data_IF_056439668389
#
_entry.id   IF_056439668389
#
_cell.length_a   1.000
_cell.length_b   1.000
_cell.length_c   1.000
_cell.angle_alpha   90.00
_cell.angle_beta   90.00
_cell.angle_gamma   90.00
#
_symmetry.space_group_name_H-M   'P 1'
#
loop_
_entity.id
_entity.type
_entity.pdbx_description
1 polymer ?
#
# COMPACT_ATOMS: atom_id res chain seq x y z
N UNK A 1 -47.28 -3.21 29.44
CA UNK A 1 -46.90 -4.79 29.50
C UNK A 1 -45.88 -5.58 29.50
N UNK A 2 -45.01 -5.35 30.20
CA UNK A 2 -44.67 -6.51 31.38
C UNK A 2 -43.94 -7.50 30.75
N UNK A 3 -43.00 -8.21 31.07
CA UNK A 3 -42.36 -9.66 31.69
C UNK A 3 -41.48 -10.50 30.03
N UNK A 4 -40.92 -10.98 30.48
CA UNK A 4 -39.87 -10.99 31.20
C UNK A 4 -38.61 -12.08 30.74
N UNK A 5 -37.59 -12.07 30.84
CA UNK A 5 -36.35 -13.10 31.65
C UNK A 5 -36.84 -14.68 31.96
N UNK A 6 -35.52 -15.71 30.99
CA UNK A 6 -34.88 -16.53 32.10
C UNK A 6 -33.71 -17.06 31.36
N UNK A 7 -32.38 -16.81 32.24
CA UNK A 7 -31.53 -17.46 32.80
C UNK A 7 -31.18 -18.82 33.12
N UNK A 8 -30.13 -19.02 32.68
CA UNK A 8 -29.22 -19.92 33.63
C UNK A 8 -29.01 -21.05 32.28
N UNK A 9 -27.94 -22.22 32.15
CA UNK A 9 -27.05 -22.27 33.92
C UNK A 9 -25.66 -22.98 32.90
N UNK A 10 -24.58 -22.34 33.46
CA UNK A 10 -23.22 -23.01 33.61
C UNK A 10 -23.33 -25.01 33.46
N UNK A 11 -22.19 -25.21 33.36
CA UNK A 11 -20.93 -26.13 33.56
C UNK A 11 -19.85 -25.86 33.30
N UNK A 12 -18.83 -26.15 34.75
CA UNK A 12 -17.34 -26.04 34.42
C UNK A 12 -16.93 -27.75 34.68
N UNK A 13 -16.09 -28.38 34.13
CA UNK A 13 -15.50 -29.36 34.71
C UNK A 13 -13.67 -29.45 34.52
N UNK A 14 -13.44 -29.66 35.72
CA UNK A 14 -12.12 -29.36 35.91
C UNK A 14 -11.45 -30.97 35.44
N UNK A 15 -9.81 -30.42 35.71
CA UNK A 15 -8.66 -31.31 35.46
C UNK A 15 -8.52 -32.16 36.96
N UNK A 16 -8.12 -33.05 36.77
CA UNK A 16 -7.38 -34.34 38.06
C UNK A 16 -6.43 -35.34 37.42
N UNK A 17 -4.91 -34.57 37.89
CA UNK A 17 -3.73 -35.74 37.65
C UNK A 17 -4.13 -36.57 38.79
N UNK A 18 -3.15 -37.85 38.76
CA UNK A 18 -2.92 -38.91 39.12
C UNK A 18 -1.55 -39.13 39.17
N UNK A 19 -1.08 -39.20 40.34
CA UNK A 19 0.53 -39.81 40.39
C UNK A 19 0.79 -41.29 41.09
N UNK A 20 1.20 -41.97 40.40
CA UNK A 20 0.65 -43.42 41.15
C UNK A 20 2.53 -43.79 40.98
N UNK A 21 2.89 -44.07 42.15
CA UNK A 21 4.41 -44.36 42.28
C UNK A 21 4.47 -45.72 42.99
N UNK A 22 4.45 -47.01 42.59
CA UNK A 22 4.97 -48.55 43.02
C UNK A 22 6.40 -48.46 42.99
N UNK A 23 6.99 -48.91 44.24
CA UNK A 23 8.42 -49.24 44.75
C UNK A 23 8.41 -50.96 44.66
N UNK A 24 9.33 -51.36 44.31
CA UNK A 24 9.24 -52.88 44.23
C UNK A 24 11.17 -53.22 44.01
N UNK A 25 11.48 -53.80 45.36
CA UNK A 25 13.15 -54.48 45.07
C UNK A 25 12.87 -56.29 44.95
N UNK A 26 14.07 -56.49 44.17
CA UNK A 26 14.32 -57.41 43.77
C UNK A 26 15.72 -57.72 43.39
N UNK A 27 16.65 -58.25 43.76
CA UNK A 27 18.27 -58.25 43.67
C UNK A 27 17.76 -59.73 42.88
N UNK A 28 18.96 -59.74 41.95
CA UNK A 28 20.19 -60.98 41.76
C UNK A 28 21.19 -60.52 40.23
N UNK A 29 22.35 -60.84 40.67
CA UNK A 29 23.43 -60.45 39.64
C UNK A 29 23.15 -61.35 38.47
N UNK A 30 23.81 -61.21 37.12
CA UNK A 30 25.27 -61.98 36.58
C UNK A 30 25.27 -61.29 35.16
N UNK A 31 26.68 -60.70 35.43
CA UNK A 31 27.68 -60.23 34.30
C UNK A 31 27.14 -59.97 32.78
N UNK A 32 27.79 -58.98 32.55
CA UNK A 32 28.61 -58.54 31.55
C UNK A 32 28.54 -59.22 29.99
N UNK A 33 27.92 -57.77 29.03
CA UNK A 33 28.65 -57.13 27.97
C UNK A 33 28.05 -56.01 27.69
N UNK A 34 29.00 -54.69 28.05
CA UNK A 34 29.24 -53.70 27.18
C UNK A 34 28.34 -53.73 25.71
N UNK A 35 27.50 -53.13 25.69
CA UNK A 35 27.29 -52.63 23.97
C UNK A 35 27.21 -51.41 24.29
N UNK A 36 27.96 -50.76 23.80
CA UNK A 36 28.08 -48.36 23.43
C UNK A 36 26.79 -48.56 22.47
N UNK A 37 25.46 -48.45 22.87
CA UNK A 37 24.74 -47.60 22.18
C UNK A 37 25.83 -45.99 21.70
N UNK A 38 26.04 -45.71 20.92
CA UNK A 38 26.62 -44.59 20.22
C UNK A 38 25.16 -43.61 20.13
N UNK A 39 24.73 -42.33 20.12
CA UNK A 39 23.70 -42.00 20.01
C UNK A 39 23.92 -41.34 19.30
N UNK A 40 22.33 -41.79 18.16
CA UNK A 40 22.97 -41.30 16.49
C UNK A 40 21.96 -39.96 16.95
N UNK A 41 22.76 -38.85 16.77
CA UNK A 41 21.97 -37.26 16.40
C UNK A 41 21.35 -37.61 15.44
N UNK A 42 20.27 -37.71 14.89
CA UNK A 42 19.75 -37.36 13.77
C UNK A 42 19.76 -35.91 13.89
N UNK A 43 20.89 -35.40 12.50
CA UNK A 43 20.62 -33.83 12.23
C UNK A 43 19.51 -34.34 10.78
N UNK A 44 18.65 -33.62 11.51
CA UNK A 44 17.28 -32.74 11.01
C UNK A 44 17.87 -32.03 9.78
N UNK A 45 18.21 -32.20 8.53
CA UNK A 45 18.92 -31.45 7.95
C UNK A 45 17.62 -30.94 7.29
N UNK A 46 17.29 -29.40 7.85
CA UNK A 46 16.09 -28.84 7.44
C UNK A 46 16.41 -28.36 6.03
N UNK A 47 15.72 -28.67 4.53
CA UNK A 47 16.20 -28.33 3.57
C UNK A 47 16.00 -26.99 3.30
N UNK A 48 17.06 -26.21 3.15
CA UNK A 48 17.47 -24.96 2.38
C UNK A 48 15.54 -24.11 2.17
N UNK A 49 15.60 -22.61 3.08
CA UNK A 49 14.74 -22.23 2.62
C UNK A 49 14.85 -21.59 1.08
N UNK A 50 13.37 -21.61 0.38
CA UNK A 50 13.98 -21.01 -1.29
C UNK A 50 14.15 -19.37 -0.89
N UNK A 51 15.25 -19.05 -1.92
CA UNK A 51 15.64 -17.46 -1.17
C UNK A 51 14.47 -16.54 -2.31
N UNK A 52 13.84 -15.79 -1.68
CA UNK A 52 12.85 -14.65 -2.52
C UNK A 52 13.89 -14.24 -2.70
N UNK A 53 13.10 -13.32 -3.93
CA UNK A 53 13.70 -12.35 -4.74
C UNK A 53 13.26 -10.92 -3.96
N UNK A 54 13.97 -10.22 -4.47
CA UNK A 54 13.41 -8.51 -3.65
C UNK A 54 12.30 -8.11 -4.53
N UNK A 55 11.57 -7.63 -3.52
CA UNK A 55 10.57 -6.60 -3.66
C UNK A 55 10.91 -5.28 -3.73
N UNK A 56 10.74 -4.98 -4.93
CA UNK A 56 11.39 -3.51 -4.96
C UNK A 56 10.57 -2.08 -4.78
N UNK A 57 9.13 -2.39 -4.49
CA UNK A 57 8.90 -1.16 -3.90
C UNK A 57 8.90 -1.74 -2.28
N UNK A 58 8.91 -2.47 -1.62
CA UNK A 58 9.13 -2.44 -0.24
C UNK A 58 10.55 -2.77 0.36
N UNK A 59 11.18 -3.07 -0.61
CA UNK A 59 12.95 -3.69 0.01
C UNK A 59 12.66 -5.25 0.81
N UNK A 60 11.83 -5.61 1.10
CA UNK A 60 11.38 -6.96 1.45
C UNK A 60 11.77 -8.36 -0.10
N UNK A 61 12.44 -9.22 1.02
CA UNK A 61 12.41 -10.70 0.42
C UNK A 61 11.30 -11.48 0.39
N UNK A 62 10.17 -10.89 -0.65
CA UNK A 62 9.26 -11.43 -0.45
C UNK A 62 8.10 -11.72 -1.98
N UNK A 63 9.61 -11.62 -3.36
CA UNK A 63 8.71 -12.10 -4.36
C UNK A 63 9.44 -13.35 -4.69
N UNK A 64 8.72 -13.83 -5.93
CA UNK A 64 9.32 -14.97 -7.10
C UNK A 64 10.32 -14.70 -7.73
N UNK A 65 10.76 -13.22 -8.32
CA UNK A 65 11.41 -12.50 -8.95
C UNK A 65 12.20 -11.29 -8.73
N UNK A 66 13.39 -11.20 -9.07
CA UNK A 66 13.75 -9.60 -8.09
C UNK A 66 13.27 -8.23 -9.73
N UNK A 67 12.48 -8.85 -11.02
CA UNK A 67 12.40 -8.10 -11.77
C UNK A 67 10.95 -7.74 -12.30
N UNK A 68 9.84 -8.38 -11.56
CA UNK A 68 8.48 -8.44 -11.72
C UNK A 68 8.01 -6.71 -11.85
N UNK A 69 6.98 -6.93 -12.68
CA UNK A 69 6.06 -5.67 -12.99
C UNK A 69 5.51 -4.80 -12.19
N UNK A 70 5.50 -4.06 -11.65
CA UNK A 70 3.97 -3.47 -10.89
C UNK A 70 2.90 -3.20 -11.77
N UNK A 71 2.15 -3.30 -10.82
CA UNK A 71 0.70 -2.77 -11.40
C UNK A 71 -0.07 -2.25 -10.35
N UNK A 72 -0.41 -0.79 -11.40
CA UNK A 72 -1.16 0.34 -10.06
C UNK A 72 -2.89 0.19 -10.93
N UNK A 73 -3.79 0.21 -9.53
CA UNK A 73 -5.12 0.40 -9.60
C UNK A 73 -5.41 1.51 -9.08
N UNK A 74 -6.28 2.78 -9.59
CA UNK A 74 -6.88 3.88 -9.46
C UNK A 74 -8.08 3.73 -8.64
N UNK A 75 -7.77 3.77 -7.21
CA UNK A 75 -9.15 3.69 -6.30
C UNK A 75 -9.80 4.90 -6.03
N UNK A 76 -10.81 4.84 -5.54
CA UNK A 76 -11.32 6.39 -4.96
C UNK A 76 -10.58 6.90 -3.62
N UNK A 77 -11.02 7.94 -3.16
CA UNK A 77 -10.32 8.31 -1.67
C UNK A 77 -11.66 9.39 -1.35
N UNK A 78 -12.48 9.21 -1.80
CA UNK A 78 -13.43 10.82 -2.19
C UNK A 78 -14.39 10.78 -0.73
N UNK A 79 -14.77 9.87 0.33
CA UNK A 79 -15.34 10.04 1.38
C UNK A 79 -15.47 9.00 2.16
N UNK A 80 -15.93 9.32 3.60
CA UNK A 80 -15.52 8.24 4.57
C UNK A 80 -17.36 7.45 4.33
N UNK A 81 -17.96 7.46 3.82
CA UNK A 81 -18.96 6.48 2.81
C UNK A 81 -18.74 5.45 2.07
N UNK A 82 -17.15 5.86 1.51
CA UNK A 82 -17.14 4.69 0.03
C UNK A 82 -16.04 4.23 0.59
N UNK A 83 -16.37 2.77 1.35
CA UNK A 83 -15.58 1.49 1.32
C UNK A 83 -14.93 0.93 0.54
N UNK A 84 -14.00 1.67 1.01
CA UNK A 84 -12.09 0.70 -0.10
C UNK A 84 -12.05 -1.13 0.43
N UNK A 85 -12.06 -1.96 -0.79
CA UNK A 85 -11.77 -3.22 -0.93
C UNK A 85 -10.16 -3.31 -0.92
N UNK A 86 -9.55 -4.38 0.05
CA UNK A 86 -7.85 -4.50 -0.19
C UNK A 86 -6.84 -3.38 -0.77
N UNK A 87 -7.53 -2.20 -0.62
CA UNK A 87 -6.65 -1.52 -0.37
C UNK A 87 -5.45 -1.25 0.18
N UNK A 88 -5.31 -1.86 1.62
CA UNK A 88 -4.37 -2.07 2.71
C UNK A 88 -3.45 -2.75 2.16
N UNK A 89 -3.77 -3.56 1.25
CA UNK A 89 -2.61 -4.90 0.62
C UNK A 89 -1.91 -4.16 -0.58
N UNK A 90 -1.73 -3.26 -0.82
CA UNK A 90 -0.82 -2.57 -1.82
C UNK A 90 0.50 -2.51 -0.85
N UNK A 91 1.47 -2.42 -1.83
CA UNK A 91 3.00 -2.14 -1.82
C UNK A 91 3.50 -1.02 -1.51
N UNK A 92 2.73 0.25 -2.57
CA UNK A 92 2.48 1.74 -1.96
C UNK A 92 1.59 2.21 -2.96
N UNK A 93 1.90 3.45 -2.50
CA UNK A 93 0.56 4.11 -2.61
C UNK A 93 0.74 5.77 -3.22
N UNK A 94 0.23 6.22 -4.11
CA UNK A 94 0.35 7.23 -4.38
C UNK A 94 -1.17 8.44 -4.40
N UNK A 95 -0.82 9.49 -3.95
CA UNK A 95 -1.90 9.97 -3.68
C UNK A 95 -2.22 11.46 -4.09
N UNK A 96 -3.14 11.88 -4.76
CA UNK A 96 -3.46 12.96 -5.25
C UNK A 96 -4.39 14.09 -5.43
N UNK A 97 -4.76 15.37 -5.34
CA UNK A 97 -5.93 15.93 -5.79
C UNK A 97 -6.96 15.52 -7.38
N UNK A 98 -7.89 15.67 -7.66
CA UNK A 98 -8.28 15.23 -8.77
C UNK A 98 -9.52 16.18 -9.20
N UNK A 99 -10.71 16.05 -9.72
CA UNK A 99 -11.76 17.13 -9.71
C UNK A 99 -12.07 17.87 -7.69
N UNK A 100 -11.86 19.25 -8.37
CA UNK A 100 -12.59 20.11 -6.68
C UNK A 100 -11.42 19.38 -5.65
N UNK A 101 -10.48 19.16 -5.77
CA UNK A 101 -9.56 18.91 -4.98
C UNK A 101 -10.01 17.49 -4.47
N UNK A 102 -10.87 16.57 -4.68
CA UNK A 102 -11.08 15.30 -4.10
C UNK A 102 -9.75 14.40 -4.57
N UNK A 103 -9.57 13.70 -3.64
CA UNK A 103 -8.38 12.83 -3.31
C UNK A 103 -8.99 11.27 -3.98
N UNK A 104 -7.60 10.94 -5.18
CA UNK A 104 -7.57 9.36 -5.57
C UNK A 104 -6.55 8.81 -5.12
N UNK A 105 -6.86 7.39 -5.27
CA UNK A 105 -5.17 6.84 -5.07
C UNK A 105 -4.73 5.95 -5.95
N UNK A 106 -3.49 6.07 -6.60
CA UNK A 106 -3.00 4.72 -7.27
C UNK A 106 -2.36 3.63 -6.06
N UNK A 107 -3.56 2.59 -6.08
CA UNK A 107 -2.78 1.29 -5.48
C UNK A 107 -1.77 0.68 -5.94
N UNK A 108 -0.70 0.62 -5.77
CA UNK A 108 0.68 -0.26 -6.68
C UNK A 108 0.69 -1.66 -6.20
N UNK A 109 0.52 -2.76 -6.64
CA UNK A 109 1.27 -4.17 -6.08
C UNK A 109 2.72 -4.73 -6.94
N UNK A 110 3.79 -4.88 -6.68
CA UNK A 110 5.11 -4.93 -7.35
C UNK A 110 4.82 -5.95 -8.13
N UNK A 111 3.59 -6.76 -7.93
CA UNK A 111 3.76 -8.00 -9.56
C UNK A 111 2.25 -7.89 -9.85
N UNK A 112 1.98 -8.18 -10.73
CA UNK A 112 0.29 -8.53 -11.08
C UNK A 112 -0.08 -10.17 -10.48
N UNK A 113 0.40 -11.04 -9.89
CA UNK A 113 0.04 -11.74 -9.13
C UNK A 113 0.20 -11.63 -7.76
N UNK A 114 0.51 -10.23 -7.14
CA UNK A 114 0.19 -9.68 -6.28
C UNK A 114 -1.17 -9.15 -5.44
N UNK A 115 -1.62 -8.78 -7.05
CA UNK A 115 -3.17 -8.57 -6.99
C UNK A 115 -4.11 -9.32 -5.76
N UNK A 116 -4.70 -9.13 -5.13
CA UNK A 116 -6.24 -9.41 -4.27
C UNK A 116 -7.15 -9.75 -5.07
N UNK A 117 -7.53 -10.90 -5.18
CA UNK A 117 -9.00 -11.05 -5.55
C UNK A 117 -10.20 -9.85 -6.26
N UNK A 118 -10.06 -9.15 -5.45
CA UNK A 118 -10.82 -7.85 -5.63
C UNK A 118 -10.46 -6.54 -5.15
N UNK A 119 -10.29 -5.53 -5.74
CA UNK A 119 -9.67 -4.51 -5.22
C UNK A 119 -10.60 -2.85 -6.02
N UNK A 120 -10.67 -2.20 -5.00
CA UNK A 120 -11.55 -0.81 -5.35
C UNK A 120 -12.64 -0.26 -4.24
N UNK A 121 -13.33 0.86 -4.51
CA UNK A 121 -14.06 1.02 -6.12
C UNK A 121 -13.03 1.85 -7.17
N UNK A 122 -12.37 0.93 -8.43
CA UNK A 122 -11.94 1.69 -9.29
C UNK A 122 -12.31 2.95 -9.58
N UNK A 123 -11.29 3.55 -10.07
CA UNK A 123 -11.67 5.41 -10.76
C UNK A 123 -11.24 5.59 -12.32
N UNK A 124 -11.42 6.81 -12.29
CA UNK A 124 -11.09 7.02 -13.64
C UNK A 124 -9.59 7.82 -13.54
N UNK A 125 -8.67 7.68 -15.17
CA UNK A 125 -7.67 8.00 -15.47
C UNK A 125 -7.28 9.60 -14.99
N UNK A 126 -6.35 10.05 -14.61
CA UNK A 126 -5.72 11.62 -14.81
C UNK A 126 -4.09 11.61 -15.21
N UNK A 127 -3.87 12.45 -15.85
CA UNK A 127 -3.19 12.86 -15.85
C UNK A 127 -1.55 12.33 -15.41
N UNK A 128 -1.63 13.16 -13.99
CA UNK A 128 -0.65 12.67 -13.18
C UNK A 128 -0.65 11.62 -12.51
N UNK A 129 -1.61 11.00 -12.31
CA UNK A 129 -1.20 9.31 -12.34
C UNK A 129 -1.07 8.60 -13.22
N UNK A 130 -0.74 9.09 -14.66
CA UNK A 130 -0.60 8.31 -15.81
C UNK A 130 0.97 8.82 -15.83
N UNK A 131 1.23 9.43 -15.36
CA UNK A 131 2.63 10.03 -15.28
C UNK A 131 3.46 9.40 -14.21
N UNK A 132 2.69 8.95 -13.41
CA UNK A 132 3.75 8.71 -11.92
C UNK A 132 3.36 6.69 -12.27
N UNK A 133 2.20 6.34 -12.56
CA UNK A 133 2.28 5.03 -12.94
C UNK A 133 3.49 4.60 -14.44
N UNK A 134 3.66 5.69 -15.30
CA UNK A 134 4.87 5.77 -15.79
C UNK A 134 6.24 5.97 -15.74
N UNK A 135 6.29 6.55 -14.60
CA UNK A 135 7.47 6.31 -13.64
C UNK A 135 8.21 5.28 -13.54
N UNK A 136 7.34 4.77 -13.09
CA UNK A 136 7.25 3.11 -12.10
C UNK A 136 7.38 1.60 -12.78
N UNK A 137 6.87 2.00 -14.32
CA UNK A 137 6.69 1.29 -15.30
C UNK A 137 5.77 0.47 -14.81
N UNK A 138 4.49 1.12 -14.48
CA UNK A 138 3.53 0.04 -14.21
C UNK A 138 2.48 -0.60 -15.19
N UNK A 139 1.64 -1.19 -14.91
CA UNK A 139 0.69 -1.75 -15.69
C UNK A 139 -0.72 -1.10 -15.18
N UNK A 140 -1.12 -0.25 -16.10
CA UNK A 140 -2.11 1.20 -15.19
C UNK A 140 -3.59 0.43 -15.30
N UNK A 141 -4.43 0.34 -14.29
CA UNK A 141 -5.53 -0.30 -14.30
C UNK A 141 -6.69 0.94 -13.92
N UNK A 142 -7.91 1.06 -14.33
CA UNK A 142 -8.31 2.49 -14.15
C UNK A 142 -10.17 1.78 -15.48
N UNK A 143 -11.04 3.00 -14.86
CA UNK A 143 -12.28 3.01 -15.51
C UNK A 143 -12.35 4.10 -16.29
N UNK A 144 -12.38 4.15 -17.24
CA UNK A 144 -12.48 5.70 -17.92
C UNK A 144 -11.68 6.58 -17.69
N UNK A 145 -11.75 7.89 -18.39
CA UNK A 145 -10.74 9.06 -17.96
C UNK A 145 -10.92 10.29 -18.48
N UNK A 146 -10.14 11.28 -17.76
CA UNK A 146 -10.30 12.72 -18.62
C UNK A 146 -9.56 12.75 -19.83
N UNK A 147 -10.41 13.53 -20.90
CA UNK A 147 -9.76 13.90 -22.25
C UNK A 147 -8.55 13.56 -22.22
N UNK A 148 -7.37 14.55 -21.58
CA UNK A 148 -6.39 14.46 -21.15
C UNK A 148 -5.60 13.34 -20.12
N UNK A 149 -6.40 12.43 -19.50
CA UNK A 149 -5.78 11.51 -19.00
C UNK A 149 -5.83 10.32 -19.57
N UNK A 150 -6.41 10.49 -20.64
CA UNK A 150 -6.81 9.05 -21.75
C UNK A 150 -5.61 9.75 -23.02
N UNK A 151 -5.55 10.91 -23.35
CA UNK A 151 -4.37 11.02 -24.15
C UNK A 151 -3.43 11.00 -23.90
N UNK A 152 -3.03 11.17 -22.61
CA UNK A 152 -1.67 10.91 -21.79
C UNK A 152 -1.28 9.77 -21.66
N UNK A 153 -2.16 8.48 -21.42
CA UNK A 153 -1.98 6.92 -21.78
C UNK A 153 -1.19 6.97 -23.16
N UNK A 154 -1.73 6.86 -24.14
CA UNK A 154 -1.77 7.14 -25.55
C UNK A 154 -0.07 7.84 -25.23
N UNK A 155 0.09 9.09 -25.31
CA UNK A 155 1.20 9.86 -25.79
C UNK A 155 2.43 9.08 -25.30
N UNK A 156 2.34 8.86 -23.85
CA UNK A 156 3.56 8.28 -23.42
C UNK A 156 3.59 6.70 -22.84
N UNK A 157 2.61 6.28 -23.64
CA UNK A 157 2.72 4.36 -24.33
C UNK A 157 2.49 3.56 -23.14
N UNK A 158 1.85 3.97 -21.80
CA UNK A 158 1.85 3.16 -20.99
C UNK A 158 1.14 2.06 -21.16
N UNK A 159 1.20 0.62 -20.77
CA UNK A 159 0.28 -0.48 -20.60
C UNK A 159 -1.03 -0.22 -20.01
N UNK A 160 -2.24 0.00 -20.39
CA UNK A 160 -3.58 -0.02 -19.09
C UNK A 160 -4.32 -1.07 -19.39
N UNK A 161 -5.16 -1.13 -18.78
CA UNK A 161 -6.26 -2.23 -18.47
C UNK A 161 -7.43 -1.55 -18.42
N UNK A 162 -8.18 -1.68 -18.67
CA UNK A 162 -9.72 -1.60 -18.52
C UNK A 162 -10.91 -2.27 -19.17
N UNK A 163 -12.31 -2.53 -18.48
CA UNK A 163 -13.02 -3.11 -19.20
C UNK A 163 -13.17 -4.45 -17.81
N UNK A 164 -12.73 -4.62 -16.84
CA UNK A 164 -12.31 -5.71 -16.04
C UNK A 164 -13.21 -5.56 -15.05
N UNK A 165 -14.32 -4.24 -14.64
CA UNK A 165 -14.64 -4.25 -13.65
C UNK A 165 -16.11 -4.82 -13.26
N UNK A 166 -16.82 -5.05 -12.16
CA UNK A 166 -17.94 -5.90 -11.99
C UNK A 166 -18.39 -5.10 -11.01
N UNK A 167 -20.02 -5.09 -10.20
CA UNK A 167 -20.31 -4.11 -9.37
C UNK A 167 -20.41 -5.09 -7.93
N UNK A 168 -19.51 -4.34 -7.23
CA UNK A 168 -20.03 -5.22 -5.84
C UNK A 168 -21.10 -4.72 -5.10
N UNK A 169 -21.74 -6.10 -4.96
CA UNK A 169 -23.04 -5.74 -3.55
C UNK A 169 -22.48 -5.41 -2.27
N UNK A 170 -21.78 -5.81 -1.77
CA UNK A 170 -21.06 -5.17 -0.19
C UNK A 170 -20.85 -3.74 -0.45
N UNK A 171 -20.75 -3.07 -1.38
CA UNK A 171 -20.36 -1.84 -1.12
C UNK A 171 -21.63 -0.34 -1.24
N UNK A 172 -22.15 0.25 -0.41
CA UNK A 172 -23.13 0.99 -0.19
C UNK A 172 -22.52 2.06 -0.16
N UNK A 173 -22.87 3.09 -1.10
CA UNK A 173 -22.85 4.34 -1.36
C UNK A 173 -23.99 5.37 -0.76
N UNK A 174 -23.98 6.12 -0.03
CA UNK A 174 -25.02 6.83 0.02
C UNK A 174 -26.28 7.65 -0.98
N UNK A 175 -25.72 7.63 -2.02
CA UNK A 175 -26.66 7.87 -3.30
C UNK A 175 -26.40 6.32 -4.52
N UNK A 176 -26.31 5.38 -3.97
CA UNK A 176 -26.41 4.25 -4.53
C UNK A 176 -26.19 4.21 -6.10
N UNK A 177 -24.95 5.08 -6.66
CA UNK A 177 -25.01 4.78 -7.51
C UNK A 177 -24.18 3.62 -8.02
N UNK A 178 -24.13 2.86 -9.43
CA UNK A 178 -23.32 1.78 -9.76
C UNK A 178 -22.15 1.94 -9.54
N UNK A 179 -21.78 2.63 -10.50
CA UNK A 179 -20.08 3.12 -10.39
C UNK A 179 -19.67 3.43 -9.44
N UNK A 180 -20.04 4.04 -8.38
CA UNK A 180 -19.35 3.90 -6.40
C UNK A 180 -18.61 2.55 -5.91
N UNK A 181 -19.57 1.41 -6.95
CA UNK A 181 -19.70 0.00 -6.29
C UNK A 181 -18.70 -0.75 -7.32
N UNK A 182 -17.68 -0.16 -8.74
CA UNK A 182 -17.31 -1.18 -9.36
C UNK A 182 -15.49 -1.28 -9.00
N UNK A 183 -15.32 -2.61 -8.93
CA UNK A 183 -14.29 -3.04 -8.40
C UNK A 183 -13.30 -4.07 -9.54
N UNK A 184 -12.29 -4.05 -9.62
CA UNK A 184 -11.21 -5.04 -10.77
C UNK A 184 -11.59 -6.28 -9.44
N UNK A 185 -12.01 -7.01 -10.65
CA UNK A 185 -11.35 -8.74 -9.86
C UNK A 185 -10.29 -9.41 -10.73
N UNK A 186 -8.81 -9.83 -9.72
CA UNK A 186 -7.94 -10.57 -10.42
C UNK A 186 -7.62 -11.19 -11.31
N UNK A 187 -8.48 -12.08 -11.84
CA UNK A 187 -8.71 -12.72 -12.73
C UNK A 187 -9.16 -12.30 -14.08
N UNK A 188 -9.89 -11.35 -14.32
CA UNK A 188 -10.32 -10.28 -15.40
C UNK A 188 -9.25 -9.84 -15.59
N UNK A 189 -8.24 -9.09 -14.68
CA UNK A 189 -6.78 -8.20 -14.70
C UNK A 189 -5.86 -9.54 -15.24
N UNK A 190 -5.50 -10.36 -14.86
CA UNK A 190 -4.70 -11.06 -15.39
C UNK A 190 -4.96 -11.97 -16.70
N UNK A 191 -6.16 -12.05 -17.31
CA UNK A 191 -6.72 -12.59 -18.32
C UNK A 191 -6.38 -11.62 -19.61
N UNK A 192 -6.59 -10.23 -19.37
CA UNK A 192 -6.16 -9.21 -19.76
C UNK A 192 -4.83 -9.18 -20.45
N UNK A 193 -3.61 -9.09 -18.88
CA UNK A 193 -2.73 -9.23 -19.17
C UNK A 193 -1.68 -10.18 -20.13
N UNK A 194 -2.79 -11.51 -19.63
CA UNK A 194 -2.08 -12.63 -20.86
C UNK A 194 -2.45 -12.57 -22.30
N UNK A 195 -3.82 -12.29 -22.96
CA UNK A 195 -4.05 -11.85 -23.84
C UNK A 195 -3.85 -10.72 -24.54
N UNK A 196 -3.43 -9.58 -24.06
CA UNK A 196 -2.55 -8.62 -24.73
C UNK A 196 -0.97 -8.75 -24.97
N UNK A 197 -0.86 -9.90 -24.69
CA UNK A 197 0.89 -10.52 -23.90
C UNK A 197 1.71 -9.25 -23.24
N UNK A 198 1.50 -8.66 -22.33
CA UNK A 198 1.35 -7.64 -21.96
C UNK A 198 3.07 -8.44 -21.05
N UNK A 199 4.12 -7.35 -20.66
CA UNK A 199 5.80 -7.66 -20.13
C UNK A 199 5.25 -7.50 -18.68
N UNK A 200 5.42 -8.65 -17.78
CA UNK A 200 5.62 -9.07 -17.04
C UNK A 200 6.33 -8.76 -15.44
N UNK A 201 8.02 -8.59 -16.62
CA UNK A 201 9.12 -8.00 -15.93
C UNK A 201 9.08 -6.06 -16.10
N UNK A 202 10.31 -5.62 -15.11
CA UNK A 202 10.55 -4.16 -15.66
C UNK A 202 11.98 -4.41 -15.59
N UNK A 203 12.99 -3.04 -16.38
CA UNK A 203 13.70 -2.68 -16.11
C UNK A 203 14.22 -1.89 -15.21
N UNK A 204 13.36 -0.70 -15.08
CA UNK A 204 13.25 0.54 -14.67
C UNK A 204 13.50 0.30 -13.19
N UNK A 205 14.66 1.33 -12.80
CA UNK A 205 15.62 1.33 -11.28
C UNK A 205 14.00 1.53 -10.58
N UNK A 206 14.77 0.94 -9.10
CA UNK A 206 13.87 1.08 -8.01
C UNK A 206 14.11 2.72 -7.38
N UNK A 207 13.13 3.05 -7.07
CA UNK A 207 12.78 4.96 -7.03
C UNK A 207 13.89 5.37 -5.63
N UNK A 208 14.01 4.81 -5.02
CA UNK A 208 14.98 4.94 -3.51
C UNK A 208 16.20 3.70 -3.19
N UNK A 209 16.93 3.49 -2.42
CA UNK A 209 17.77 2.65 -1.33
C UNK A 209 16.67 1.94 0.04
N UNK A 210 17.16 1.21 -0.22
CA UNK A 210 16.51 0.59 1.72
C UNK A 210 17.69 0.63 2.58
N UNK A 211 17.12 0.86 3.90
CA UNK A 211 18.31 0.70 4.98
C UNK A 211 17.25 1.72 6.16
N UNK A 212 18.25 1.88 7.18
CA UNK A 212 18.18 2.70 8.06
C UNK A 212 18.78 4.28 8.35
N UNK A 213 18.55 5.21 8.12
CA UNK A 213 19.73 6.04 8.14
C UNK A 213 18.59 7.00 10.22
N UNK A 214 20.35 7.19 10.68
CA UNK A 214 19.94 7.92 11.76
C UNK A 214 20.19 9.51 11.74
N UNK A 215 19.36 10.05 12.34
CA UNK A 215 20.19 11.15 12.75
C UNK A 215 18.79 12.49 12.50
N UNK A 216 17.67 12.30 12.21
CA UNK A 216 16.56 13.07 11.69
C UNK A 216 15.82 13.81 12.91
N UNK A 217 14.90 14.84 13.51
CA UNK A 217 14.03 14.95 13.85
C UNK A 217 12.76 14.20 13.88
N UNK A 218 12.13 13.84 14.93
CA UNK A 218 11.51 12.05 15.24
C UNK A 218 10.00 12.99 14.35
N UNK A 219 8.96 12.71 13.58
CA UNK A 219 8.16 12.98 12.85
C UNK A 219 6.48 12.17 13.77
N UNK A 220 6.25 12.19 14.92
CA UNK A 220 4.99 11.58 15.32
C UNK A 220 3.40 11.78 14.33
N UNK A 221 3.89 12.99 13.73
CA UNK A 221 2.54 13.14 13.51
C UNK A 221 3.20 14.18 11.67
N UNK A 222 2.43 13.41 10.71
CA UNK A 222 2.57 14.53 9.07
C UNK A 222 1.46 15.01 8.66
N UNK A 223 0.91 16.16 8.70
CA UNK A 223 -0.12 16.52 8.26
C UNK A 223 -0.07 17.30 6.76
N UNK A 224 0.13 16.77 6.29
CA UNK A 224 -0.46 17.36 4.24
C UNK A 224 -1.80 17.95 4.04
N UNK A 225 -1.37 19.25 3.55
CA UNK A 225 -2.17 20.08 2.78
C UNK A 225 -2.09 19.54 1.47
N UNK A 226 -3.26 18.53 1.08
CA UNK A 226 -3.39 17.56 -0.44
C UNK A 226 -4.26 19.09 -1.72
N UNK A 227 -4.84 19.23 -1.16
CA UNK A 227 -5.85 20.57 -1.87
C UNK A 227 -6.47 21.43 -0.81
N UNK A 228 -6.96 21.77 -1.83
CA UNK A 228 -7.55 23.18 -0.88
C UNK A 228 -9.21 22.69 0.53
N UNK A 229 -9.54 21.38 -0.38
CA UNK A 229 -10.39 21.16 0.15
C UNK A 229 -10.27 19.88 1.39
N UNK A 230 -9.07 19.39 0.65
CA UNK A 230 -8.58 18.15 1.17
C UNK A 230 -7.02 17.69 2.48
N UNK A 231 -7.05 17.81 3.87
CA UNK A 231 -5.97 17.05 4.22
C UNK A 231 -5.98 15.61 4.17
N UNK A 232 -4.36 15.24 4.49
CA UNK A 232 -3.82 13.88 4.98
C UNK A 232 -2.99 14.01 5.88
N UNK A 233 -3.33 13.16 6.66
CA UNK A 233 -2.79 13.21 8.24
C UNK A 233 -2.61 11.70 8.52
N UNK A 234 -1.19 11.41 9.02
CA UNK A 234 -0.62 10.47 9.86
C UNK A 234 0.05 10.36 11.21
N UNK A 235 -0.24 9.02 11.28
CA UNK A 235 0.05 9.14 12.81
C UNK A 235 1.56 8.33 13.17
N UNK A 236 2.77 8.30 14.09
CA UNK A 236 3.37 6.82 14.04
C UNK A 236 3.05 6.14 15.37
N UNK A 237 2.89 4.52 14.97
CA UNK A 237 2.84 3.83 15.59
C UNK A 237 4.41 3.85 15.99
N UNK A 238 5.22 3.82 17.30
CA UNK A 238 6.58 3.61 17.77
C UNK A 238 6.74 1.76 17.84
N UNK A 239 5.50 1.45 18.29
CA UNK A 239 5.97 -0.18 18.27
C UNK A 239 5.81 -0.71 17.33
N UNK A 240 5.36 -0.59 16.29
CA UNK A 240 4.92 -1.02 14.92
C UNK A 240 6.20 -0.68 13.87
N UNK A 241 6.53 1.03 14.24
CA UNK A 241 7.84 1.45 13.59
C UNK A 241 6.82 1.77 12.04
N UNK A 242 5.87 2.27 12.03
CA UNK A 242 4.89 2.30 10.87
C UNK A 242 4.15 3.79 10.96
N UNK A 243 3.43 4.44 9.75
CA UNK A 243 2.42 5.34 10.12
C UNK A 243 1.41 4.93 9.86
N UNK A 244 0.56 5.41 10.38
CA UNK A 244 -0.74 4.59 10.19
C UNK A 244 -2.02 6.39 9.53
N UNK A 245 -2.50 5.82 8.49
CA UNK A 245 -2.97 7.19 7.43
C UNK A 245 -4.34 7.46 8.00
N UNK A 246 -4.91 8.73 8.35
CA UNK A 246 -6.18 9.02 9.07
C UNK A 246 -6.83 9.01 7.58
N UNK A 247 -8.44 9.23 7.61
CA UNK A 247 -8.96 9.29 6.45
C UNK A 247 -8.81 10.45 6.04
N UNK A 248 -8.76 11.64 6.59
CA UNK A 248 -8.01 13.13 6.30
C UNK A 248 -7.85 13.94 7.40
N UNK A 249 -7.84 14.94 8.35
CA UNK A 249 -7.04 15.02 9.08
C UNK A 249 -7.21 14.23 10.51
N UNK A 250 -5.62 14.33 11.52
CA UNK A 250 -5.52 13.74 12.77
C UNK A 250 -7.04 13.78 13.26
N UNK A 251 -7.86 14.73 13.65
CA UNK A 251 -9.21 14.53 14.29
C UNK A 251 -10.31 12.84 13.52
N UNK A 252 -9.77 12.52 12.51
CA UNK A 252 -10.28 11.63 12.02
C UNK A 252 -10.32 10.35 12.04
N UNK A 253 -10.59 9.02 11.78
CA UNK A 253 -10.40 7.81 12.72
C UNK A 253 -9.34 7.57 11.22
N UNK A 254 -8.54 6.62 11.85
CA UNK A 254 -7.79 5.89 11.02
C UNK A 254 -8.35 5.19 10.26
N UNK A 255 -7.50 5.27 8.77
CA UNK A 255 -8.03 5.05 7.37
C UNK A 255 -8.02 3.27 7.40
N UNK A 256 -9.31 2.96 7.56
CA UNK A 256 -9.51 0.75 7.60
C UNK A 256 -10.28 0.98 6.60
N UNK A 257 -9.97 -0.30 5.45
CA UNK A 257 -11.06 -0.60 4.45
C UNK A 257 -12.10 -1.53 4.80
N UNK A 258 -12.67 -2.03 4.23
CA UNK A 258 -13.76 -2.58 4.18
C UNK A 258 -13.47 -3.97 4.70
N UNK A 259 -12.02 -4.70 4.10
CA UNK A 259 -11.43 -5.89 3.81
C UNK A 259 -10.99 -5.87 5.74
N UNK A 260 -10.51 -5.07 6.57
CA UNK A 260 -10.27 -5.12 7.76
C UNK A 260 -8.96 -4.32 8.00
N UNK A 261 -8.14 -3.74 7.49
CA UNK A 261 -6.94 -3.71 7.79
C UNK A 261 -6.76 -1.99 7.78
N UNK A 262 -6.13 -1.24 8.00
CA UNK A 262 -5.51 -0.07 8.28
C UNK A 262 -4.74 -0.36 7.17
N UNK A 263 -4.85 1.53 6.71
CA UNK A 263 -3.39 1.82 5.95
C UNK A 263 -2.18 2.17 6.67
N UNK A 264 -1.51 0.72 6.44
CA UNK A 264 -0.26 1.49 7.59
C UNK A 264 0.86 1.03 6.89
N UNK A 265 2.26 2.02 6.35
CA UNK A 265 3.08 2.05 6.20
C UNK A 265 4.27 2.37 6.62
N UNK A 266 5.91 1.74 6.04
CA UNK A 266 6.51 2.47 7.02
C UNK A 266 7.55 4.01 6.41
N UNK A 267 6.63 4.23 5.11
CA UNK A 267 7.62 5.66 4.85
C UNK A 267 6.11 6.19 3.97
N UNK A 268 6.30 7.46 4.77
CA UNK A 268 5.23 8.85 3.82
C UNK A 268 6.48 9.86 3.12
N UNK A 269 6.34 10.10 1.80
CA UNK A 269 7.09 10.66 1.45
C UNK A 269 5.88 12.08 0.75
N UNK A 270 6.33 13.10 0.99
CA UNK A 270 5.66 14.47 0.35
C UNK A 270 6.53 15.00 -0.55
N UNK A 271 6.00 14.83 -1.86
CA UNK A 271 6.34 15.33 -3.74
C UNK A 271 5.51 16.58 -3.40
N UNK A 272 6.13 17.80 -3.39
CA UNK A 272 5.82 19.25 -3.98
C UNK A 272 6.08 19.24 -5.66
N UNK A 273 5.26 19.80 -6.08
CA UNK A 273 5.47 20.01 -7.59
C UNK A 273 4.04 21.25 -7.92
N UNK A 274 4.52 21.41 -9.06
CA UNK A 274 3.96 22.58 -9.88
C UNK A 274 2.62 22.08 -10.68
N UNK A 275 1.72 22.99 -10.02
CA UNK A 275 0.14 22.35 -10.73
C UNK A 275 -0.41 23.53 -11.91
N UNK A 276 -0.55 23.09 -13.09
CA UNK A 276 -1.98 23.88 -14.08
C UNK A 276 -2.70 23.22 -14.03
N UNK A 277 -3.74 24.26 -14.59
CA UNK A 277 -5.15 24.22 -14.48
C UNK A 277 -5.44 23.45 -15.52
N UNK A 278 -5.48 22.44 -16.11
CA UNK A 278 -5.51 21.54 -16.63
C UNK A 278 -7.30 20.83 -17.27
N UNK A 279 -8.09 21.25 -17.04
CA UNK A 279 -9.71 21.63 -17.44
C UNK A 279 -10.71 22.25 -15.80
N UNK A 280 -11.35 23.27 -16.67
CA UNK A 280 -12.71 23.68 -16.30
C UNK A 280 -13.91 22.44 -16.15
N UNK A 281 -14.14 21.55 -15.10
CA UNK A 281 -14.75 20.36 -15.50
C UNK A 281 -16.38 20.73 -14.76
N UNK A 282 -17.46 20.55 -15.51
CA UNK A 282 -18.45 21.01 -15.52
C UNK A 282 -19.51 19.83 -15.63
N UNK A 283 -20.35 19.20 -14.65
CA UNK A 283 -21.28 18.21 -14.46
C UNK A 283 -22.58 18.32 -13.47
N UNK A 284 -23.50 18.16 -14.04
CA UNK A 284 -24.72 18.65 -13.05
C UNK A 284 -25.10 19.68 -12.48
N UNK A 285 -24.86 20.57 -13.15
CA UNK A 285 -25.03 22.01 -12.60
C UNK A 285 -23.71 22.62 -11.88
N UNK A 286 -22.59 21.34 -11.74
CA UNK A 286 -21.69 21.84 -10.84
C UNK A 286 -20.30 22.44 -11.55
N UNK A 287 -19.60 23.10 -10.96
CA UNK A 287 -18.31 23.53 -12.03
C UNK A 287 -17.21 23.41 -10.94
N UNK A 288 -16.25 22.79 -11.51
CA UNK A 288 -14.73 22.54 -10.40
C UNK A 288 -13.59 22.01 -11.12
N UNK A 289 -12.30 23.10 -10.98
CA UNK A 289 -11.06 23.15 -10.96
C UNK A 289 -10.80 21.60 -11.26
N UNK A 290 -10.20 21.26 -12.32
CA UNK A 290 -9.62 20.23 -12.60
C UNK A 290 -7.57 20.99 -12.73
N UNK A 291 -6.59 20.41 -11.83
CA UNK A 291 -5.06 20.22 -11.88
C UNK A 291 -4.09 19.20 -12.73
N UNK A 292 -3.68 19.24 -13.61
CA UNK A 292 -2.27 18.80 -14.08
C UNK A 292 -0.93 19.05 -13.42
N UNK A 293 -0.12 17.82 -12.60
CA UNK A 293 0.94 18.18 -12.07
C UNK A 293 2.21 18.07 -13.34
N UNK A 294 3.70 18.75 -13.22
CA UNK A 294 4.25 18.69 -14.30
C UNK A 294 4.88 17.37 -13.82
N UNK A 295 5.22 16.79 -12.90
CA UNK A 295 6.14 15.62 -12.37
C UNK A 295 7.23 15.30 -13.48
N UNK A 296 7.90 16.53 -13.12
CA UNK A 296 9.37 16.61 -13.34
C UNK A 296 10.45 16.62 -12.43
N UNK A 297 10.32 17.42 -12.07
CA UNK A 297 11.59 17.71 -10.76
C UNK A 297 10.94 18.38 -9.75
N UNK A 298 11.34 18.35 -8.22
CA UNK A 298 10.98 19.06 -7.32
C UNK A 298 11.78 18.86 -6.12
N UNK A 299 11.10 19.31 -4.65
CA UNK A 299 11.51 19.48 -3.50
C UNK A 299 10.17 18.30 -2.91
N UNK A 300 10.58 17.57 -1.67
CA UNK A 300 9.95 17.09 -0.95
C UNK A 300 9.95 16.96 0.49
N UNK A 301 9.43 16.29 1.44
CA UNK A 301 9.71 15.12 2.86
C UNK A 301 9.33 13.78 2.30
N UNK A 302 10.43 13.40 3.59
CA UNK A 302 10.15 11.87 3.60
C UNK A 302 9.88 11.78 5.44
N UNK A 303 8.98 11.34 5.63
CA UNK A 303 8.91 10.51 7.10
C UNK A 303 9.11 9.20 7.33
N UNK A 304 10.28 8.92 7.83
CA UNK A 304 10.64 7.11 7.62
C UNK A 304 11.38 6.48 8.86
N UNK A 305 10.54 5.34 9.15
CA UNK A 305 10.76 4.80 10.74
C UNK A 305 10.83 5.72 11.68
N UNK A 306 10.16 6.94 11.97
CA UNK A 306 9.95 7.38 13.12
C UNK A 306 10.98 9.10 12.82
N UNK A 307 12.04 8.93 11.94
CA UNK A 307 12.67 10.45 11.84
C UNK A 307 12.40 10.79 10.15
N UNK A 308 12.09 12.35 10.44
CA UNK A 308 11.70 13.33 9.05
C UNK A 308 12.91 13.95 8.59
N UNK A 309 12.60 14.24 7.20
CA UNK A 309 13.87 14.96 6.46
C UNK A 309 13.56 15.82 4.92
N UNK A 310 14.05 16.96 4.56
CA UNK A 310 13.75 17.40 3.24
C UNK A 310 14.05 16.40 2.17
N UNK A 311 13.73 16.48 1.10
CA UNK A 311 14.23 15.40 0.41
C UNK A 311 14.23 16.25 -1.42
N UNK A 312 14.81 15.63 -2.42
CA UNK A 312 14.61 15.99 -3.52
C UNK A 312 14.12 14.86 -4.53
N UNK A 313 13.42 15.13 -5.38
CA UNK A 313 13.02 14.48 -6.77
C UNK A 313 12.99 14.64 -8.23
N UNK A 314 12.95 13.67 -8.84
CA UNK A 314 13.32 13.60 -10.40
C UNK A 314 13.04 12.35 -11.15
N UNK A 315 12.14 13.20 -12.05
CA UNK A 315 11.43 12.39 -13.30
C UNK A 315 11.86 12.26 -14.41
N UNK A 316 12.97 11.29 -15.30
CA UNK A 316 13.56 11.41 -16.64
C UNK A 316 13.15 9.93 -16.78
N UNK A 317 13.59 9.65 -18.50
CA UNK A 317 13.24 8.70 -19.51
C UNK A 317 13.77 7.47 -18.34
N UNK A 318 14.43 7.26 -17.58
CA UNK A 318 14.62 5.95 -17.11
C UNK A 318 14.48 5.79 -15.49
N UNK A 319 13.00 6.45 -15.26
CA UNK A 319 12.19 6.29 -14.08
C UNK A 319 12.43 8.01 -13.17
N UNK A 320 11.34 7.32 -12.31
CA UNK A 320 11.46 8.43 -10.74
C UNK A 320 12.58 7.80 -10.05
N UNK A 321 12.94 9.45 -9.48
CA UNK A 321 14.29 9.31 -8.24
C UNK A 321 13.94 10.14 -7.29
N UNK A 322 14.70 9.37 -6.17
CA UNK A 322 14.10 10.55 -4.86
C UNK A 322 15.82 10.41 -4.21
N UNK A 323 16.15 11.65 -3.87
CA UNK A 323 17.80 12.10 -3.34
C UNK A 323 17.35 12.69 -1.93
N UNK A 324 18.09 12.74 -1.27
CA UNK A 324 18.57 13.88 -0.28
C UNK A 324 18.50 14.60 -0.55
N UNK A 325 18.19 15.64 0.68
CA UNK A 325 18.27 17.21 0.18
C UNK A 325 19.63 17.83 -0.34
N UNK A 326 20.47 17.24 -0.18
CA UNK A 326 21.70 17.73 -1.49
C UNK A 326 21.46 17.21 -2.95
N UNK A 327 20.56 16.48 -3.28
CA UNK A 327 19.66 16.07 -4.91
C UNK A 327 20.69 15.24 -5.71
N UNK A 328 21.61 14.66 -4.79
CA UNK A 328 22.70 13.88 -5.63
C UNK A 328 22.44 12.40 -4.96
N UNK A 329 22.66 12.21 -3.68
CA UNK A 329 22.50 10.79 -2.74
C UNK A 329 21.22 10.40 -3.05
N UNK A 330 21.44 9.32 -3.58
CA UNK A 330 20.02 8.22 -3.70
C UNK A 330 19.39 7.93 -2.54
N UNK A 331 17.93 8.80 -1.99
CA UNK A 331 17.41 8.66 -0.80
C UNK A 331 17.11 7.06 -0.24
N UNK A 332 17.38 7.15 1.14
CA UNK A 332 17.38 6.22 1.68
C UNK A 332 15.87 5.49 2.65
N UNK A 333 15.48 4.91 2.66
CA UNK A 333 14.04 4.49 3.28
C UNK A 333 13.77 3.30 4.05
N UNK A 334 13.33 3.23 4.91
CA UNK A 334 12.96 2.26 5.60
C UNK A 334 12.64 1.02 5.00
N UNK A 335 12.35 -0.37 5.09
CA UNK A 335 11.99 -1.52 4.49
C UNK A 335 10.61 -1.44 4.65
N UNK A 336 9.83 -1.77 4.05
CA UNK A 336 8.26 -1.59 4.06
C UNK A 336 7.66 -0.83 2.92
N UNK A 337 6.27 -0.99 3.21
CA UNK A 337 5.41 -0.03 2.38
C UNK A 337 5.81 1.58 2.56
N UNK A 338 5.05 2.19 1.14
CA UNK A 338 5.60 3.83 0.78
C UNK A 338 4.51 4.27 0.63
N UNK A 339 3.83 5.48 1.10
CA UNK A 339 2.67 6.18 0.95
C UNK A 339 3.75 7.77 0.24
N UNK A 340 2.96 7.99 -1.24
CA UNK A 340 3.03 8.90 -1.88
C UNK A 340 2.13 9.91 -1.28
N UNK A 341 2.89 11.43 -1.24
CA UNK A 341 1.76 11.93 -1.41
C UNK A 341 1.98 13.64 -2.38
N UNK A 342 1.57 13.92 -3.33
CA UNK A 342 1.64 14.72 -4.18
C UNK A 342 1.07 16.00 -4.11
N UNK A 343 1.23 17.09 -3.34
CA UNK A 343 1.04 18.23 -3.25
C UNK A 343 1.20 19.16 -3.98
N UNK A 344 0.43 20.21 -4.52
CA UNK A 344 0.59 21.68 -4.95
C UNK A 344 2.52 22.58 -4.20
N UNK A 345 2.64 23.09 -5.02
CA UNK A 345 4.23 23.37 -4.19
C UNK A 345 3.61 24.79 -3.48
N UNK A 346 2.92 25.51 -3.95
CA UNK A 346 1.93 26.42 -3.45
C UNK A 346 1.00 26.16 -1.85
N UNK A 347 1.08 24.93 -1.70
CA UNK A 347 0.49 24.52 -0.42
C UNK A 347 1.83 23.95 0.80
N UNK A 348 2.89 24.04 0.43
CA UNK A 348 3.68 23.60 0.76
C UNK A 348 4.05 24.06 2.23
N UNK A 349 3.91 25.53 2.53
CA UNK A 349 3.41 26.14 4.08
C UNK A 349 2.81 25.45 5.04
N UNK A 350 1.72 24.35 4.19
CA UNK A 350 0.20 24.41 4.93
C UNK A 350 0.88 22.96 5.65
N UNK A 351 1.84 22.36 5.07
CA UNK A 351 2.56 21.06 5.63
C UNK A 351 3.01 21.09 6.92
N UNK A 352 2.67 20.05 7.77
CA UNK A 352 2.97 20.27 9.17
C UNK A 352 3.53 18.79 9.75
N UNK A 353 4.80 18.38 10.55
CA UNK A 353 5.46 17.31 11.05
C UNK A 353 5.67 17.46 12.30
N UNK A 354 5.36 17.12 13.12
CA UNK A 354 5.67 17.22 15.06
C UNK A 354 5.93 16.18 15.38
#
# INVERSE_FOLDING_TARGET
MTFSSLRRALAAAAAAALLLTAAGCGKKDTSILESSSVPTTTTTTTAPQPVLGLNRLTGLHDMETDNDRPIGVVVTDESATLVQINLEKADMFFEAETEAGIPRILAIFSSVDRLPDEIGPVRSARPHFVKFAKALDCIYCHIGGSQTGLETIQTLKVDDITGCETVNAVLKSSKNYSWNRKTFVRDKVLSRVDSRKMRKTTTTAVPFQFGKKAGCATANTVVVKLSEAYDMAFTYDAEKGQYLKHRSSLDTPVHTTHTGGPIAVSNVIVMYDHRTLDEVYSSGGHTANRYDFDLKSGSGLLASGGPSREIRWTNSSDGLHYYESDGVTPLTVTEGKTFVCLASDTLRSRTTVS
#
